data_IF_473326103247
#
_entry.id   IF_473326103247
#
_cell.length_a   1.000
_cell.length_b   1.000
_cell.length_c   1.000
_cell.angle_alpha   90.00
_cell.angle_beta   90.00
_cell.angle_gamma   90.00
#
_symmetry.space_group_name_H-M   'P 1'
#
loop_
_entity.id
_entity.type
_entity.pdbx_description
1 polymer ?
#
# COMPACT_ATOMS: atom_id res chain seq x y z
N UNK A 1 -24.59 5.25 6.16
CA UNK A 1 -24.36 6.10 5.02
C UNK A 1 -25.01 7.39 4.84
N UNK A 2 -23.88 8.05 5.22
CA UNK A 2 -24.22 9.46 4.54
C UNK A 2 -23.65 9.77 4.33
N UNK A 3 -22.48 9.68 3.35
CA UNK A 3 -21.47 10.25 2.33
C UNK A 3 -20.75 9.65 0.97
N UNK A 4 -21.44 8.22 0.87
CA UNK A 4 -20.89 7.37 0.01
C UNK A 4 -19.52 6.96 0.66
N UNK A 5 -18.48 5.27 0.19
CA UNK A 5 -18.29 4.78 0.90
C UNK A 5 -16.68 5.52 -0.11
N UNK A 6 -16.93 5.60 -1.03
CA UNK A 6 -15.91 6.97 -1.72
C UNK A 6 -14.98 7.71 -0.63
N UNK A 7 -14.99 8.42 0.81
CA UNK A 7 -14.65 9.19 1.40
C UNK A 7 -14.45 8.54 2.20
N UNK A 8 -14.45 6.80 2.32
CA UNK A 8 -13.74 6.16 3.51
C UNK A 8 -12.77 5.56 3.20
N UNK A 9 -11.02 6.06 3.71
CA UNK A 9 -9.69 5.36 3.19
C UNK A 9 -9.55 4.42 4.32
N UNK A 10 -9.45 3.30 4.82
CA UNK A 10 -8.98 2.29 5.84
C UNK A 10 -7.16 1.95 5.46
N UNK A 11 -6.79 2.79 6.68
CA UNK A 11 -5.32 2.42 6.81
C UNK A 11 -5.07 0.74 7.59
N UNK A 12 -4.14 0.12 6.70
CA UNK A 12 -4.23 -1.05 7.45
C UNK A 12 -2.40 -1.19 7.43
N UNK A 13 -1.76 -0.80 8.26
CA UNK A 13 -0.38 -1.52 8.92
C UNK A 13 -0.38 -2.35 9.22
N UNK A 14 0.12 -3.64 8.30
CA UNK A 14 0.29 -5.23 8.25
C UNK A 14 2.07 -5.15 8.13
N UNK A 15 2.76 -6.23 9.10
CA UNK A 15 3.76 -7.11 9.60
C UNK A 15 3.62 -8.45 9.22
N UNK A 16 4.58 -9.16 8.82
CA UNK A 16 5.32 -10.61 8.11
C UNK A 16 5.15 -11.22 9.48
N UNK A 17 4.63 -12.18 10.08
CA UNK A 17 4.87 -13.00 10.93
C UNK A 17 5.09 -14.52 10.66
N UNK A 18 5.65 -15.17 11.57
CA UNK A 18 5.80 -16.79 11.29
C UNK A 18 5.08 -17.47 12.60
N UNK A 19 4.72 -18.39 12.31
CA UNK A 19 4.08 -19.76 13.18
C UNK A 19 2.44 -19.31 13.18
N UNK A 20 1.60 -18.11 11.64
CA UNK A 20 0.46 -18.03 12.09
C UNK A 20 -0.08 -18.89 11.29
N UNK A 21 -1.58 -18.99 10.77
CA UNK A 21 -1.97 -19.62 9.30
C UNK A 21 -2.17 -18.56 8.13
N UNK A 22 -1.35 -17.42 8.43
CA UNK A 22 -1.76 -15.91 7.49
C UNK A 22 -0.01 -15.82 7.20
N UNK A 23 0.15 -14.85 6.37
CA UNK A 23 1.83 -14.56 6.26
C UNK A 23 1.61 -12.88 7.00
N UNK A 24 0.86 -12.25 7.26
CA UNK A 24 0.89 -10.74 7.44
C UNK A 24 -0.35 -10.04 8.62
N UNK A 25 0.07 -10.13 9.65
CA UNK A 25 -0.92 -9.40 10.82
C UNK A 25 -1.11 -8.17 10.83
N UNK A 26 -2.57 -7.65 10.79
CA UNK A 26 -2.85 -6.34 11.01
C UNK A 26 -1.84 -5.96 12.42
N UNK A 27 -1.51 -4.58 12.61
CA UNK A 27 -1.00 -4.18 13.80
C UNK A 27 -1.97 -3.04 14.00
N UNK A 28 -1.90 -2.39 15.20
CA UNK A 28 -2.36 -0.98 15.62
C UNK A 28 -1.32 -0.40 16.49
N UNK A 29 -2.12 1.04 16.64
CA UNK A 29 -0.85 1.84 17.73
C UNK A 29 0.40 2.03 17.30
N UNK A 30 0.33 2.39 15.96
CA UNK A 30 1.10 2.21 15.35
C UNK A 30 2.52 1.68 14.97
N UNK A 31 2.10 0.79 15.14
CA UNK A 31 2.68 -0.96 14.79
C UNK A 31 3.39 -1.55 16.33
N UNK A 32 2.98 -0.90 17.06
CA UNK A 32 3.09 -1.22 18.20
C UNK A 32 2.65 -2.63 18.88
N UNK A 33 1.27 -2.74 18.11
CA UNK A 33 0.44 -3.63 19.04
C UNK A 33 -0.59 -4.38 18.10
N UNK A 34 0.01 -6.22 17.92
CA UNK A 34 -0.51 -7.40 17.24
C UNK A 34 -1.87 -7.45 17.61
N UNK A 35 -2.81 -7.48 16.69
CA UNK A 35 -4.16 -7.74 16.87
C UNK A 35 -4.75 -9.56 16.41
N UNK A 36 -3.67 -10.32 16.13
CA UNK A 36 -4.24 -11.82 15.82
C UNK A 36 -4.86 -11.92 14.69
N UNK A 37 -5.11 -10.49 13.73
CA UNK A 37 -5.89 -10.66 12.59
C UNK A 37 -4.85 -10.78 11.09
N UNK A 38 -5.50 -11.08 9.99
CA UNK A 38 -5.23 -11.42 8.52
C UNK A 38 -4.77 -10.11 8.33
N UNK A 39 -4.39 -10.03 7.71
CA UNK A 39 -4.39 -8.58 6.73
C UNK A 39 -5.46 -8.58 5.66
N UNK A 40 -5.23 -9.45 5.10
CA UNK A 40 -6.08 -10.08 3.67
C UNK A 40 -7.34 -9.82 4.07
N UNK A 41 -7.85 -10.97 4.92
CA UNK A 41 -9.29 -11.09 5.65
C UNK A 41 -9.32 -9.85 6.23
N UNK A 42 -8.98 -8.96 6.95
CA UNK A 42 -8.81 -7.28 7.54
C UNK A 42 -9.62 -6.81 6.34
N UNK A 43 -8.67 -6.47 5.21
CA UNK A 43 -9.00 -6.16 4.28
C UNK A 43 -10.28 -6.29 3.13
N UNK A 44 -10.53 -7.37 3.12
CA UNK A 44 -12.37 -7.96 2.56
C UNK A 44 -13.18 -7.26 3.49
N UNK A 45 -13.15 -7.69 4.96
CA UNK A 45 -14.09 -7.92 5.82
C UNK A 45 -14.41 -5.81 6.16
N UNK A 46 -13.13 -5.06 6.26
CA UNK A 46 -13.31 -3.39 6.30
C UNK A 46 -14.08 -3.64 4.70
N UNK A 47 -13.97 -4.06 3.59
CA UNK A 47 -14.50 -3.50 2.41
C UNK A 47 -15.96 -3.98 2.50
N UNK A 48 -16.27 -4.82 2.88
CA UNK A 48 -17.94 -5.47 3.44
C UNK A 48 -18.59 -4.40 4.25
N UNK A 49 -17.88 -3.50 4.90
CA UNK A 49 -18.28 -2.45 5.92
C UNK A 49 -18.51 -1.32 5.32
N UNK A 50 -18.06 -1.28 3.70
CA UNK A 50 -18.50 0.49 2.98
C UNK A 50 -16.82 0.95 3.14
N UNK A 51 -15.57 0.27 3.46
CA UNK A 51 -14.72 1.53 2.71
C UNK A 51 -14.32 1.26 1.40
N UNK A 52 -14.14 2.47 0.97
CA UNK A 52 -13.84 2.96 -0.83
C UNK A 52 -12.38 2.88 -1.02
N UNK A 53 -11.81 3.05 -0.49
CA UNK A 53 -10.04 2.84 -0.37
C UNK A 53 -9.14 2.40 0.71
N UNK A 54 -7.91 1.16 0.25
CA UNK A 54 -7.33 0.89 1.15
C UNK A 54 -5.91 1.44 0.95
N UNK A 55 -5.25 2.30 1.90
CA UNK A 55 -3.67 2.40 2.59
C UNK A 55 -3.40 0.96 3.00
N UNK A 56 -2.35 0.94 2.30
CA UNK A 56 -1.54 -0.53 3.00
C UNK A 56 -0.40 -0.07 3.06
N UNK A 57 0.32 -0.12 4.57
CA UNK A 57 1.71 0.39 4.89
C UNK A 57 2.54 -0.79 5.66
N UNK A 58 3.18 -1.82 4.87
CA UNK A 58 4.26 -2.95 5.07
C UNK A 58 5.09 -2.47 6.05
N UNK A 59 4.87 -2.74 7.32
CA UNK A 59 5.93 -2.14 8.80
C UNK A 59 7.51 -3.07 8.36
N UNK A 60 7.35 -4.02 7.72
CA UNK A 60 8.74 -4.72 7.28
C UNK A 60 9.64 -3.86 6.10
N UNK A 61 8.65 -3.19 5.41
CA UNK A 61 9.44 -2.08 4.12
C UNK A 61 9.48 -0.63 4.64
N UNK A 62 8.80 -0.42 5.47
CA UNK A 62 8.72 1.28 6.46
C UNK A 62 9.89 1.81 6.95
N UNK A 63 10.52 3.16 5.93
CA UNK A 63 11.98 3.62 6.35
C UNK A 63 12.88 3.23 5.69
N UNK A 64 12.47 1.58 5.60
CA UNK A 64 14.17 0.72 4.37
C UNK A 64 14.49 1.15 3.33
N UNK A 65 13.87 1.99 2.32
CA UNK A 65 14.40 1.99 1.32
C UNK A 65 14.29 1.11 0.39
N UNK A 66 14.02 0.18 0.37
CA UNK A 66 14.11 -1.69 -0.16
C UNK A 66 13.29 -2.12 -1.22
N UNK A 67 12.20 -0.79 -1.42
CA UNK A 67 11.22 -0.71 -2.28
C UNK A 67 9.47 -1.52 -1.46
N UNK A 68 8.29 -1.14 -1.98
CA UNK A 68 7.05 -1.84 -1.46
C UNK A 68 7.27 -3.50 -1.39
N UNK A 69 6.31 -3.71 -0.36
CA UNK A 69 5.54 -4.84 0.16
C UNK A 69 4.75 -5.49 -1.19
N UNK A 70 5.16 -6.16 -2.35
CA UNK A 70 4.12 -6.31 -3.63
C UNK A 70 3.91 -7.10 -3.10
N UNK A 71 4.30 -8.74 -2.82
CA UNK A 71 3.38 -9.99 -2.55
C UNK A 71 2.47 -9.64 -1.29
N UNK A 72 2.44 -8.88 -0.57
CA UNK A 72 1.55 -8.26 0.25
C UNK A 72 0.21 -7.07 -0.58
N UNK A 73 0.62 -6.50 -1.36
CA UNK A 73 0.16 -5.22 -1.72
C UNK A 73 -0.76 -6.38 -2.99
N UNK A 74 -0.13 -7.53 -4.01
CA UNK A 74 -0.70 -8.01 -4.65
C UNK A 74 -1.71 -9.08 -3.60
N UNK A 75 -1.40 -9.61 -2.70
CA UNK A 75 -2.14 -10.26 -1.95
C UNK A 75 -3.50 -9.69 -1.94
N UNK A 76 -3.44 -8.50 -1.23
CA UNK A 76 -4.93 -7.98 -0.85
C UNK A 76 -5.73 -7.14 -1.99
N UNK A 77 -4.45 -6.53 -3.37
CA UNK A 77 -5.32 -6.60 -4.46
C UNK A 77 -6.20 -6.83 -5.00
N UNK A 78 -5.60 -8.42 -4.82
CA UNK A 78 -6.11 -9.83 -5.59
C UNK A 78 -7.91 -9.79 -4.95
N UNK A 79 -7.89 -9.28 -3.96
CA UNK A 79 -8.82 -10.21 -2.72
C UNK A 79 -10.04 -8.96 -2.61
N UNK A 80 -9.89 -7.43 -3.91
CA UNK A 80 -10.82 -6.48 -3.23
C UNK A 80 -10.99 -6.23 -4.27
N UNK A 81 -12.18 -5.38 -4.55
CA UNK A 81 -12.58 -4.32 -6.15
C UNK A 81 -12.24 -3.29 -5.76
N UNK A 82 -11.67 -2.42 -4.69
CA UNK A 82 -11.75 -1.03 -4.03
C UNK A 82 -10.22 -0.33 -4.62
N UNK A 83 -9.79 0.44 -4.76
CA UNK A 83 -8.72 0.54 -5.24
C UNK A 83 -7.30 0.68 -3.86
N UNK A 84 -6.56 0.27 -4.13
CA UNK A 84 -5.04 0.52 -3.24
C UNK A 84 -4.00 1.25 -3.51
N UNK A 85 -3.61 1.73 -2.39
CA UNK A 85 -2.69 2.79 -2.19
C UNK A 85 -1.18 2.15 -1.51
N UNK A 86 -0.40 1.77 -2.19
CA UNK A 86 0.67 0.96 -2.08
C UNK A 86 1.54 1.98 -0.65
N UNK A 87 1.97 1.83 0.17
CA UNK A 87 2.60 2.66 1.46
C UNK A 87 3.92 2.05 2.02
N UNK A 88 4.96 2.52 2.51
CA UNK A 88 6.39 2.01 2.99
C UNK A 88 7.51 1.42 1.83
N UNK A 89 8.30 2.20 1.95
CA UNK A 89 9.95 1.47 2.30
C UNK A 89 10.14 1.99 0.59
N UNK A 90 9.39 2.97 -0.26
CA UNK A 90 9.95 3.79 -1.26
C UNK A 90 11.48 4.19 -1.01
N UNK A 91 12.25 3.96 -2.16
CA UNK A 91 13.54 4.53 -2.09
C UNK A 91 13.98 4.89 -3.72
N UNK A 92 13.62 4.77 -4.21
CA UNK A 92 13.71 5.14 -6.22
C UNK A 92 12.46 5.06 -6.91
N UNK A 93 12.61 5.55 -8.13
CA UNK A 93 11.63 5.54 -8.85
C UNK A 93 11.15 4.29 -9.87
N UNK A 94 11.67 3.28 -9.52
CA UNK A 94 11.62 1.93 -10.03
C UNK A 94 10.26 1.12 -8.99
N UNK A 95 10.78 1.44 -7.91
CA UNK A 95 9.96 1.08 -6.71
C UNK A 95 8.17 1.50 -7.01
N UNK A 96 8.04 2.87 -7.20
CA UNK A 96 6.90 2.95 -7.87
C UNK A 96 6.04 2.50 -8.91
N UNK A 97 6.78 2.24 -10.14
CA UNK A 97 6.56 1.39 -11.24
C UNK A 97 6.31 -0.07 -10.65
N UNK A 98 6.86 -1.20 -9.74
CA UNK A 98 6.75 -2.26 -9.01
C UNK A 98 6.00 -2.27 -8.24
N UNK A 99 4.98 -1.25 -7.64
CA UNK A 99 4.04 -1.20 -6.95
C UNK A 99 2.95 -0.63 -7.45
N UNK A 100 2.43 -1.05 -8.77
CA UNK A 100 1.44 -0.95 -9.51
C UNK A 100 1.77 -1.97 -10.41
N UNK A 101 2.48 -2.31 -10.85
CA UNK A 101 3.35 -3.30 -11.74
C UNK A 101 2.99 -4.75 -11.36
N UNK A 102 3.46 -5.04 -10.32
CA UNK A 102 3.64 -6.21 -9.25
C UNK A 102 2.84 -6.28 -8.34
N UNK A 103 2.42 -5.26 -7.68
CA UNK A 103 1.97 -5.05 -6.38
C UNK A 103 0.09 -4.80 -6.51
N UNK A 104 -0.09 -4.77 -8.04
CA UNK A 104 -1.73 -4.04 -8.20
C UNK A 104 -2.27 -3.01 -7.78
N UNK A 105 -1.08 -1.94 -7.33
CA UNK A 105 -1.95 -1.00 -6.95
C UNK A 105 -2.28 0.25 -7.60
N UNK A 106 -3.55 0.65 -7.34
CA UNK A 106 -3.94 2.06 -7.93
C UNK A 106 -3.53 3.10 -7.74
N UNK A 107 -2.64 3.13 -6.49
CA UNK A 107 -2.36 4.41 -6.43
C UNK A 107 -0.52 4.16 -5.34
N UNK A 108 0.24 5.03 -5.63
CA UNK A 108 1.51 5.16 -4.73
C UNK A 108 1.49 5.93 -3.88
N UNK A 109 2.20 5.66 -2.81
CA UNK A 109 2.53 6.89 -1.45
C UNK A 109 4.00 6.69 -1.45
N UNK A 110 4.88 7.84 -1.69
CA UNK A 110 6.09 8.08 -1.06
C UNK A 110 6.20 9.21 -0.22
N UNK A 111 6.95 9.35 0.86
CA UNK A 111 7.46 10.12 1.62
C UNK A 111 8.80 10.42 1.25
N UNK A 112 9.77 9.71 1.85
CA UNK A 112 11.14 10.19 1.67
C UNK A 112 11.70 10.80 0.58
N UNK A 113 11.55 9.77 -0.49
CA UNK A 113 12.22 10.18 -1.65
C UNK A 113 11.82 11.43 -1.99
N UNK A 114 10.72 12.58 -1.44
CA UNK A 114 10.34 13.59 -2.20
C UNK A 114 10.68 14.55 -0.87
N UNK A 115 10.09 14.40 0.50
CA UNK A 115 10.69 15.62 1.56
C UNK A 115 12.31 15.62 1.69
N UNK A 116 13.31 14.54 1.22
CA UNK A 116 14.62 15.11 0.84
C UNK A 116 15.30 15.64 -0.23
N UNK A 117 14.32 15.97 -1.20
CA UNK A 117 14.24 16.22 -2.71
C UNK A 117 15.26 15.60 -3.67
N UNK A 118 15.59 14.12 -2.97
CA UNK A 118 15.99 13.21 -4.16
C UNK A 118 15.33 12.77 -5.67
N UNK A 119 14.05 12.84 -5.53
CA UNK A 119 13.21 13.19 -6.60
C UNK A 119 12.35 13.89 -6.47
N UNK A 120 11.75 14.71 -7.78
CA UNK A 120 10.59 15.46 -7.81
C UNK A 120 8.96 14.62 -8.26
N UNK A 121 8.07 14.96 -7.76
CA UNK A 121 6.87 14.56 -7.99
C UNK A 121 6.82 14.42 -9.37
N UNK A 122 7.04 15.67 -10.52
CA UNK A 122 7.60 15.53 -11.82
C UNK A 122 8.22 14.64 -12.79
N UNK A 123 9.37 14.23 -11.87
CA UNK A 123 9.99 13.54 -12.40
C UNK A 123 9.57 11.51 -12.11
N UNK A 124 9.00 11.68 -10.69
CA UNK A 124 8.29 10.48 -10.68
C UNK A 124 7.29 10.11 -11.79
N UNK A 125 6.21 10.93 -11.88
CA UNK A 125 5.41 10.89 -12.96
C UNK A 125 5.55 10.47 -14.35
N UNK A 126 7.19 11.22 -14.86
CA UNK A 126 7.47 10.92 -16.08
C UNK A 126 8.50 9.87 -16.22
N UNK A 127 8.83 9.33 -15.03
CA UNK A 127 9.25 7.54 -15.02
C UNK A 127 8.07 6.89 -15.19
N UNK A 128 7.12 6.59 -14.30
CA UNK A 128 5.92 5.80 -14.14
C UNK A 128 5.34 6.26 -15.97
N UNK A 129 4.98 7.10 -16.53
CA UNK A 129 4.66 7.15 -18.06
C UNK A 129 5.56 6.36 -18.74
N UNK A 130 7.16 6.77 -18.70
CA UNK A 130 8.06 5.70 -19.62
C UNK A 130 7.53 4.16 -19.18
N UNK A 131 7.44 4.21 -18.28
CA UNK A 131 7.30 2.70 -17.99
C UNK A 131 5.75 2.50 -18.80
N UNK A 132 5.15 3.52 -18.86
CA UNK A 132 3.31 2.80 -19.89
C UNK A 132 2.64 3.15 -18.37
N UNK A 133 3.37 3.58 -17.03
CA UNK A 133 2.15 3.43 -16.34
C UNK A 133 1.12 4.91 -16.63
N UNK A 134 -0.08 5.17 -16.94
CA UNK A 134 -0.94 6.16 -16.69
C UNK A 134 -1.04 7.03 -16.06
N UNK A 135 -0.60 7.96 -16.10
CA UNK A 135 -0.28 9.32 -15.05
C UNK A 135 -0.59 11.06 -15.50
N UNK A 136 -1.10 11.15 -14.71
CA UNK A 136 -1.16 13.28 -15.13
C UNK A 136 -0.16 13.60 -14.88
N UNK A 137 0.12 14.48 -16.19
CA UNK A 137 1.30 14.59 -15.98
C UNK A 137 1.30 16.35 -16.20
#
# INVERSE_FOLDING_TARGET
DRFGSQCIVVAIDAKKVENQPFEWEVFTHGGRKATGLDAVKWAEYMVSLGAGELLVTSMDRDGTKIGFNNPLNKAISDAVEVPLIASGGVGNLQHLVDGVREGGADAVLAASIFHYGEYTVRQAKEYMAQHGIEVRL
#
